data_IF_219286168733
#
_entry.id   IF_219286168733
#
_cell.length_a   1.000
_cell.length_b   1.000
_cell.length_c   1.000
_cell.angle_alpha   90.00
_cell.angle_beta   90.00
_cell.angle_gamma   90.00
#
_symmetry.space_group_name_H-M   'P 1'
#
loop_
_entity.id
_entity.type
_entity.pdbx_description
1 polymer ?
#
# COMPACT_ATOMS: atom_id res chain seq x y z
N UNK A 1 1.60 -18.98 -7.76
CA UNK A 1 1.36 -17.92 -7.40
C UNK A 1 3.09 -16.94 -6.99
N UNK A 2 3.43 -16.04 -8.12
CA UNK A 2 5.04 -15.20 -8.22
C UNK A 2 4.70 -13.94 -7.88
N UNK A 3 5.78 -13.53 -7.11
CA UNK A 3 5.56 -11.90 -6.69
C UNK A 3 5.67 -11.08 -7.91
N UNK A 4 5.97 -11.51 -9.31
CA UNK A 4 5.50 -10.68 -10.81
C UNK A 4 4.22 -10.50 -11.33
N UNK A 5 3.62 -11.38 -10.97
CA UNK A 5 2.10 -11.58 -11.19
C UNK A 5 1.46 -10.41 -11.03
N UNK A 6 1.63 -9.81 -9.66
CA UNK A 6 1.30 -8.55 -9.48
C UNK A 6 1.47 -7.39 -10.28
N UNK A 7 0.77 -5.94 -10.68
CA UNK A 7 0.91 -5.13 -11.75
C UNK A 7 1.64 -4.03 -11.37
N UNK A 8 2.92 -3.58 -11.95
CA UNK A 8 3.55 -2.78 -11.67
C UNK A 8 3.66 -0.93 -12.09
N UNK A 9 3.30 -1.46 -13.60
CA UNK A 9 2.49 0.11 -14.07
C UNK A 9 1.00 0.48 -13.86
N UNK A 10 0.63 -0.80 -13.49
CA UNK A 10 -1.33 -0.09 -13.24
C UNK A 10 -1.74 0.47 -14.76
N UNK A 11 -1.17 0.23 -15.75
CA UNK A 11 -1.87 0.32 -17.06
C UNK A 11 -2.80 -0.74 -17.20
N UNK A 12 -4.01 -0.48 -18.02
CA UNK A 12 -4.73 -1.50 -18.56
C UNK A 12 -4.77 -2.37 -19.93
N UNK A 13 -4.35 -3.79 -19.88
CA UNK A 13 -3.61 -4.33 -20.95
C UNK A 13 -4.13 -3.85 -22.28
N UNK A 14 -5.60 -3.96 -22.43
CA UNK A 14 -6.43 -3.87 -23.44
C UNK A 14 -6.98 -2.15 -23.77
N UNK A 15 -6.78 -1.36 -22.51
CA UNK A 15 -6.80 -0.06 -22.99
C UNK A 15 -5.61 0.93 -22.67
N UNK A 16 -4.71 1.54 -23.62
CA UNK A 16 -3.32 2.18 -22.96
C UNK A 16 -4.17 3.33 -22.31
N UNK A 17 -4.81 4.37 -22.48
CA UNK A 17 -4.95 5.34 -21.97
C UNK A 17 -6.44 5.42 -20.57
N UNK A 18 -6.07 3.74 -20.22
CA UNK A 18 -6.85 3.37 -18.57
C UNK A 18 -6.06 2.68 -17.93
N UNK A 19 -6.19 3.67 -16.72
CA UNK A 19 -4.97 3.23 -15.43
C UNK A 19 -6.46 2.88 -13.99
N UNK A 20 -5.62 1.78 -13.53
CA UNK A 20 -6.23 1.53 -12.27
C UNK A 20 -5.66 1.18 -11.11
N UNK A 21 -5.72 2.07 -9.98
CA UNK A 21 -4.63 2.27 -8.57
C UNK A 21 -5.41 2.26 -6.98
N UNK A 22 -4.68 1.57 -6.13
CA UNK A 22 -5.58 1.99 -4.83
C UNK A 22 -5.81 0.43 -5.12
N UNK A 23 -7.85 0.75 -3.98
CA UNK A 23 -8.70 -0.42 -4.29
C UNK A 23 -9.22 -0.65 -5.67
N UNK A 24 -8.73 0.19 -6.53
CA UNK A 24 -10.27 -0.15 -7.88
C UNK A 24 -9.34 -1.35 -8.73
N UNK A 25 -8.43 -1.51 -8.55
CA UNK A 25 -7.29 -2.40 -9.13
C UNK A 25 -7.58 -3.98 -8.97
N UNK A 26 -7.65 -4.84 -9.75
CA UNK A 26 -8.34 -6.38 -9.52
C UNK A 26 -6.82 -7.07 -9.24
N UNK A 27 -6.41 -7.56 -7.84
CA UNK A 27 -5.39 -8.41 -7.25
C UNK A 27 -5.77 -9.55 -8.16
N UNK A 28 -4.41 -10.30 -8.82
CA UNK A 28 -4.53 -11.50 -9.00
C UNK A 28 -4.48 -12.76 -8.62
N UNK A 29 -4.18 -13.14 -7.36
CA UNK A 29 -4.77 -13.77 -6.93
C UNK A 29 -5.04 -13.89 -5.37
N UNK A 30 -4.92 -14.60 -4.37
CA UNK A 30 -5.12 -14.01 -3.00
C UNK A 30 -3.28 -14.15 -2.24
N UNK A 31 -3.48 -13.81 -1.15
CA UNK A 31 -1.78 -13.46 -0.71
C UNK A 31 -1.40 -14.05 0.14
N UNK A 32 -2.67 -15.24 1.21
CA UNK A 32 -2.51 -16.08 1.90
C UNK A 32 -3.52 -17.29 1.73
N UNK A 33 -3.21 -18.39 2.54
CA UNK A 33 -3.71 -19.59 2.31
C UNK A 33 -4.61 -19.09 2.76
N UNK A 34 -5.99 -20.11 1.97
CA UNK A 34 -7.80 -20.23 2.67
C UNK A 34 -7.25 -20.61 3.75
N UNK A 35 -8.78 -20.33 4.25
CA UNK A 35 -9.54 -20.75 5.48
C UNK A 35 -10.34 -22.03 5.03
N UNK A 36 -11.19 -22.39 6.32
CA UNK A 36 -12.38 -23.03 5.70
C UNK A 36 -13.07 -22.94 6.92
N UNK A 37 -14.48 -22.78 6.81
CA UNK A 37 -15.73 -22.55 7.91
C UNK A 37 -15.86 -24.18 8.62
N UNK A 38 -16.44 -24.11 9.40
CA UNK A 38 -17.09 -25.42 10.11
C UNK A 38 -17.69 -26.37 9.23
N UNK A 39 -18.47 -25.19 8.05
CA UNK A 39 -18.90 -26.00 6.91
C UNK A 39 -18.88 -26.20 5.46
N UNK A 40 -17.46 -26.27 5.40
CA UNK A 40 -16.51 -26.03 4.37
C UNK A 40 -16.30 -24.85 3.63
N UNK A 41 -17.17 -24.09 3.57
CA UNK A 41 -16.83 -22.72 3.27
C UNK A 41 -15.61 -22.38 3.30
N UNK A 42 -14.36 -21.56 1.81
CA UNK A 42 -13.68 -21.82 1.71
C UNK A 42 -13.78 -19.80 2.13
N UNK A 43 -13.11 -19.43 2.86
CA UNK A 43 -12.24 -18.16 3.29
C UNK A 43 -11.07 -17.77 2.81
N UNK A 44 -11.27 -16.62 1.91
CA UNK A 44 -10.04 -15.67 1.17
C UNK A 44 -10.02 -14.51 1.78
N UNK A 45 -8.82 -14.34 2.42
CA UNK A 45 -8.40 -12.86 2.88
C UNK A 45 -8.50 -12.03 1.18
N UNK A 46 -8.68 -11.00 1.15
CA UNK A 46 -8.14 -9.91 0.69
C UNK A 46 -6.83 -9.02 0.53
N UNK A 47 -6.02 -8.88 -0.37
CA UNK A 47 -5.19 -8.09 0.04
C UNK A 47 -5.62 -6.70 0.50
N UNK A 48 -4.92 -5.86 1.31
CA UNK A 48 -5.33 -4.87 1.85
C UNK A 48 -4.75 -3.96 0.99
N UNK A 49 -5.03 -2.89 -0.05
CA UNK A 49 -4.56 -1.70 -0.74
C UNK A 49 -4.80 0.00 0.46
N UNK A 50 -4.08 -0.18 1.25
CA UNK A 50 -3.99 0.72 2.11
C UNK A 50 -3.75 2.52 1.56
N UNK A 51 -3.51 3.23 2.50
CA UNK A 51 -3.34 4.55 2.18
C UNK A 51 -2.25 4.95 1.57
N UNK A 52 -0.90 4.18 1.80
CA UNK A 52 0.15 4.70 1.56
C UNK A 52 0.34 4.08 0.20
N UNK A 53 0.04 2.14 0.12
CA UNK A 53 0.23 1.63 -1.46
C UNK A 53 -0.59 3.04 -2.38
N UNK A 54 -1.42 3.03 -1.74
CA UNK A 54 -2.42 3.67 -3.10
C UNK A 54 -2.06 5.30 -3.75
N UNK A 55 -1.42 5.70 -2.20
CA UNK A 55 -0.41 6.89 -2.74
C UNK A 55 0.76 7.19 -3.81
N UNK A 56 1.73 5.93 -3.30
CA UNK A 56 2.59 5.65 -4.13
C UNK A 56 2.14 4.88 -5.46
N UNK A 57 1.34 4.40 -5.77
CA UNK A 57 0.88 3.85 -6.54
C UNK A 57 0.44 4.76 -7.78
N UNK A 58 -0.84 5.72 -6.90
CA UNK A 58 -1.21 6.83 -7.92
C UNK A 58 -0.17 8.09 -8.29
N UNK A 59 0.89 8.25 -7.41
CA UNK A 59 2.10 9.23 -8.04
C UNK A 59 2.17 8.90 -8.72
N UNK A 60 3.16 7.53 -8.94
CA UNK A 60 4.02 6.79 -10.32
C UNK A 60 3.14 6.90 -11.26
N UNK A 61 1.69 6.55 -11.56
CA UNK A 61 1.21 6.05 -12.45
C UNK A 61 0.29 7.94 -12.99
N UNK A 62 0.29 8.79 -12.29
CA UNK A 62 -0.31 10.32 -12.67
C UNK A 62 2.04 10.81 -13.48
N UNK A 63 2.88 10.49 -13.00
CA UNK A 63 3.82 10.37 -13.67
C UNK A 63 3.85 9.98 -14.95
N UNK A 64 3.73 8.46 -15.12
CA UNK A 64 3.42 7.93 -16.19
C UNK A 64 2.63 8.60 -17.34
N UNK A 65 1.63 9.36 -16.81
CA UNK A 65 0.53 9.64 -17.32
C UNK A 65 1.06 11.02 -18.04
N UNK A 66 1.68 12.02 -17.42
CA UNK A 66 2.01 13.22 -17.65
C UNK A 66 3.51 13.19 -18.85
N UNK A 67 4.34 12.26 -18.51
CA UNK A 67 5.33 11.36 -19.52
C UNK A 67 5.16 11.05 -20.52
N UNK A 68 4.15 10.60 -20.71
CA UNK A 68 3.13 10.07 -22.27
C UNK A 68 2.17 11.03 -22.88
N UNK A 69 1.67 11.95 -22.21
CA UNK A 69 1.14 12.81 -22.39
C UNK A 69 2.08 14.11 -22.86
N UNK A 70 3.46 14.37 -22.73
CA UNK A 70 4.43 15.18 -22.78
C UNK A 70 5.20 14.28 -24.30
N UNK A 71 4.85 13.45 -24.46
CA UNK A 71 6.38 12.68 -25.51
C UNK A 71 7.49 12.64 -25.12
N UNK A 72 7.56 12.63 -23.55
CA UNK A 72 8.78 11.69 -22.75
C UNK A 72 8.97 10.19 -22.75
N UNK A 73 7.85 9.45 -23.21
CA UNK A 73 7.79 7.89 -22.99
C UNK A 73 6.99 7.90 -24.06
N UNK A 74 7.27 6.72 -24.70
CA UNK A 74 5.88 5.55 -25.32
C UNK A 74 4.82 5.11 -25.01
N UNK A 75 5.64 4.05 -23.31
CA UNK A 75 5.23 3.40 -22.78
C UNK A 75 5.36 4.00 -21.26
N UNK A 76 4.25 3.35 -20.27
CA UNK A 76 4.85 3.79 -18.95
C UNK A 76 5.76 2.97 -18.52
N UNK A 77 7.01 3.90 -17.73
CA UNK A 77 8.37 3.90 -17.38
C UNK A 77 8.31 3.33 -15.89
N UNK A 78 7.58 4.38 -15.07
CA UNK A 78 7.91 4.46 -13.40
C UNK A 78 6.78 3.33 -13.12
N UNK A 79 7.07 2.50 -11.77
CA UNK A 79 6.44 1.35 -11.82
C UNK A 79 6.53 0.94 -9.41
N UNK A 80 5.15 0.63 -9.61
CA UNK A 80 5.33 0.62 -8.01
C UNK A 80 4.40 -0.65 -7.85
N UNK A 81 4.87 -2.02 -7.64
CA UNK A 81 4.30 -2.98 -7.41
C UNK A 81 4.38 -3.36 -6.01
N UNK A 82 3.31 -3.76 -5.50
CA UNK A 82 3.03 -4.31 -4.04
C UNK A 82 3.76 -5.45 -3.65
N UNK A 83 4.38 -6.12 -4.76
CA UNK A 83 5.66 -6.94 -4.01
C UNK A 83 6.86 -6.44 -3.86
N UNK A 84 7.10 -5.21 -4.11
CA UNK A 84 8.27 -4.56 -4.06
C UNK A 84 8.22 -3.79 -3.56
N UNK A 85 7.12 -3.09 -2.58
CA UNK A 85 6.81 -1.95 -1.94
C UNK A 85 6.13 -2.27 -0.51
N UNK A 86 6.35 -1.82 0.83
CA UNK A 86 5.81 -1.97 1.86
C UNK A 86 4.46 -1.25 2.12
N UNK A 87 3.93 -1.30 3.98
CA UNK A 87 2.37 -1.01 3.81
C UNK A 87 2.98 -0.59 5.38
N UNK A 88 1.99 0.46 6.05
CA UNK A 88 1.94 0.89 7.44
C UNK A 88 0.68 0.54 7.41
N UNK A 89 0.44 0.37 8.64
CA UNK A 89 -1.08 0.35 9.11
C UNK A 89 -0.86 1.64 10.91
N UNK A 90 -1.88 2.34 11.32
CA UNK A 90 -1.94 2.50 12.52
C UNK A 90 -3.21 2.42 13.04
N UNK A 91 -3.63 0.96 13.95
CA UNK A 91 -4.83 1.26 14.53
C UNK A 91 -5.30 1.69 16.00
N UNK A 92 -6.45 2.51 16.05
CA UNK A 92 -6.07 3.33 17.61
C UNK A 92 -7.20 2.06 18.28
N UNK A 93 -6.20 1.89 19.73
CA UNK A 93 -6.92 1.31 20.89
C UNK A 93 -7.00 1.80 22.10
N UNK A 94 -7.02 3.44 22.03
CA UNK A 94 -7.59 3.91 22.84
C UNK A 94 -7.17 5.90 22.67
N UNK A 95 -7.81 6.49 23.15
CA UNK A 95 -7.70 8.11 22.92
C UNK A 95 -7.18 8.68 24.57
N UNK A 96 -6.39 10.07 24.28
CA UNK A 96 -5.98 10.88 24.76
C UNK A 96 -4.51 11.33 25.11
N UNK A 97 -4.62 12.52 25.26
CA UNK A 97 -3.00 13.20 25.24
C UNK A 97 -1.74 12.33 25.72
N UNK A 98 -2.05 11.69 27.06
CA UNK A 98 -0.80 11.22 27.76
C UNK A 98 -1.61 9.74 27.69
N UNK A 99 -2.79 9.20 27.59
CA UNK A 99 -3.70 8.06 28.15
C UNK A 99 -3.44 6.75 26.76
N UNK A 100 -3.63 7.98 25.41
CA UNK A 100 -3.46 7.31 24.30
C UNK A 100 -3.10 5.94 23.72
N UNK A 101 -3.65 5.40 22.62
CA UNK A 101 -2.46 3.86 22.66
C UNK A 101 -3.46 3.76 20.75
N UNK A 102 -2.40 3.07 19.97
CA UNK A 102 -2.93 2.74 18.94
C UNK A 102 -1.60 1.51 18.69
N UNK A 103 -1.89 0.23 17.82
CA UNK A 103 -0.91 -0.29 17.03
C UNK A 103 -0.68 0.23 15.65
N UNK A 104 0.30 -0.05 15.70
CA UNK A 104 1.03 0.50 14.57
C UNK A 104 2.12 -0.47 14.24
N UNK A 105 1.82 -0.95 12.61
CA UNK A 105 2.23 -2.21 12.25
C UNK A 105 3.18 -2.15 10.29
N UNK A 106 3.69 -2.68 10.38
CA UNK A 106 4.69 -2.48 9.15
C UNK A 106 4.87 -3.68 8.65
N UNK A 107 5.05 -3.87 7.38
CA UNK A 107 5.02 -4.88 6.26
C UNK A 107 5.71 -4.73 5.63
N UNK A 108 6.87 -5.16 5.10
CA UNK A 108 7.35 -5.60 3.88
C UNK A 108 7.95 -6.82 3.35
N UNK A 109 7.71 -7.50 2.15
CA UNK A 109 7.08 -6.71 0.81
C UNK A 109 5.53 -6.65 1.27
N UNK A 110 4.70 -5.91 0.74
CA UNK A 110 3.38 -6.34 1.07
C UNK A 110 2.83 -8.12 0.23
N UNK A 111 2.93 -8.25 -0.52
CA UNK A 111 3.31 -9.14 -1.22
C UNK A 111 4.18 -10.46 -1.09
N UNK A 112 3.79 -11.58 -0.43
CA UNK A 112 4.91 -12.20 0.40
C UNK A 112 5.90 -12.77 -1.21
N UNK A 113 7.35 -12.39 -0.92
CA UNK A 113 7.98 -13.02 -1.38
C UNK A 113 8.75 -14.39 -0.93
N UNK A 114 8.45 -15.26 -1.34
CA UNK A 114 9.59 -16.88 -0.66
C UNK A 114 10.68 -17.04 -1.67
N UNK A 115 10.92 -16.26 -2.85
CA UNK A 115 12.09 -16.41 -3.15
C UNK A 115 13.14 -15.66 -2.89
N UNK A 116 13.11 -14.77 -2.37
CA UNK A 116 13.56 -13.44 -1.61
C UNK A 116 14.03 -13.61 -0.03
N UNK A 117 12.83 -14.67 0.53
CA UNK A 117 12.40 -14.29 1.93
C UNK A 117 12.33 -15.62 2.16
N UNK A 118 12.61 -17.14 2.11
CA UNK A 118 12.58 -18.37 1.86
C UNK A 118 11.63 -18.57 3.47
N UNK A 119 11.70 -18.15 4.43
CA UNK A 119 11.07 -18.59 5.57
C UNK A 119 9.71 -18.11 5.99
N UNK A 120 8.98 -16.85 5.51
CA UNK A 120 8.29 -15.86 6.01
C UNK A 120 7.82 -15.16 4.90
N UNK A 121 8.03 -15.08 4.05
CA UNK A 121 8.01 -14.35 2.31
C UNK A 121 8.29 -13.00 2.86
N UNK A 122 8.52 -12.52 3.57
CA UNK A 122 8.26 -11.01 4.07
C UNK A 122 10.16 -10.92 4.71
N UNK A 123 10.74 -9.61 4.85
CA UNK A 123 11.81 -8.80 5.14
C UNK A 123 11.43 -8.93 6.87
N UNK A 124 11.99 -9.70 8.28
CA UNK A 124 11.46 -9.17 9.34
C UNK A 124 12.05 -8.05 9.78
N UNK A 125 12.78 -7.52 8.99
CA UNK A 125 13.69 -6.10 9.69
C UNK A 125 12.86 -4.78 9.39
N UNK A 126 11.64 -4.94 8.17
CA UNK A 126 10.82 -3.87 8.13
C UNK A 126 9.58 -4.28 7.82
N UNK A 127 9.07 -5.49 9.31
CA UNK A 127 7.61 -6.30 9.20
C UNK A 127 7.81 -6.27 10.75
N UNK A 128 6.96 -5.29 11.38
CA UNK A 128 6.80 -5.62 13.22
C UNK A 128 5.33 -4.78 12.79
N UNK A 129 5.48 -4.84 14.35
CA UNK A 129 4.11 -4.23 14.90
C UNK A 129 4.24 -4.30 16.75
N UNK A 130 3.58 -3.11 16.94
CA UNK A 130 4.20 -2.71 18.51
C UNK A 130 2.79 -1.92 18.73
N UNK A 131 2.48 -1.36 20.04
CA UNK A 131 1.55 -0.91 20.43
C UNK A 131 2.05 0.30 21.58
N UNK A 132 1.38 0.92 21.64
CA UNK A 132 1.81 2.07 22.08
C UNK A 132 1.04 3.61 21.80
N UNK A 133 1.74 4.80 22.84
CA UNK A 133 1.44 6.26 22.62
C UNK A 133 1.55 6.44 22.15
N UNK A 134 3.30 6.30 21.55
CA UNK A 134 3.74 6.81 19.90
C UNK A 134 3.20 6.89 18.96
N UNK A 135 2.32 5.41 18.19
CA UNK A 135 1.10 5.24 17.41
C UNK A 135 0.31 6.04 17.68
N UNK A 136 -0.02 6.28 18.81
CA UNK A 136 -1.66 7.31 19.00
C UNK A 136 -1.06 8.27 18.28
N UNK A 137 0.12 9.53 18.23
CA UNK A 137 0.57 10.83 18.29
C UNK A 137 0.70 10.59 16.79
N UNK A 138 1.43 9.39 16.32
CA UNK A 138 2.00 9.38 15.02
C UNK A 138 0.27 9.27 13.88
N UNK A 139 -0.57 8.67 14.69
CA UNK A 139 -1.87 8.75 13.51
C UNK A 139 -2.37 9.78 14.21
N UNK A 140 -2.57 10.80 14.94
CA UNK A 140 -2.87 12.05 14.78
C UNK A 140 -2.07 13.15 14.02
N UNK A 141 -1.14 12.83 14.05
CA UNK A 141 -0.05 13.73 12.96
C UNK A 141 -0.26 13.97 11.73
N UNK A 142 -0.58 12.53 11.21
CA UNK A 142 -0.73 12.34 9.89
C UNK A 142 -2.21 12.41 9.43
N UNK A 143 -3.65 12.20 10.40
CA UNK A 143 -4.42 12.84 10.30
C UNK A 143 -4.75 14.05 9.62
N UNK A 144 -3.80 14.90 10.54
CA UNK A 144 -3.89 16.23 9.83
C UNK A 144 -3.33 16.96 8.86
N UNK A 145 -1.81 16.13 8.76
CA UNK A 145 -0.95 16.59 7.88
C UNK A 145 -1.57 15.62 6.70
N UNK A 146 -2.85 14.71 6.40
CA UNK A 146 -3.15 14.26 5.19
C UNK A 146 -4.67 15.38 5.18
N UNK A 147 -5.12 16.08 5.77
CA UNK A 147 -5.93 16.77 5.47
C UNK A 147 -5.36 18.20 4.85
N UNK A 148 -4.38 18.79 5.56
CA UNK A 148 -3.20 19.38 4.96
C UNK A 148 -2.89 19.39 3.50
N UNK A 149 -2.41 18.03 3.08
CA UNK A 149 -2.08 17.97 2.05
C UNK A 149 -3.13 17.66 1.42
N UNK A 150 -4.55 16.97 1.50
CA UNK A 150 -5.36 17.30 0.49
C UNK A 150 -6.11 18.38 0.54
N UNK A 151 -5.94 19.70 1.17
CA UNK A 151 -6.40 21.15 0.78
C UNK A 151 -5.39 21.84 -0.22
N UNK A 152 -4.20 21.09 -0.70
CA UNK A 152 -3.46 21.54 -1.48
C UNK A 152 -2.31 23.19 -0.72
N UNK A 153 -2.25 22.81 0.87
CA UNK A 153 -1.97 23.93 1.30
C UNK A 153 -0.43 24.47 1.18
N UNK A 154 -0.01 26.04 1.42
CA UNK A 154 1.92 25.98 0.58
C UNK A 154 2.85 24.77 1.49
N UNK A 155 3.28 24.20 0.69
CA UNK A 155 4.47 22.98 1.46
C UNK A 155 4.35 21.82 1.34
N UNK A 156 2.55 21.41 1.00
CA UNK A 156 1.94 20.49 1.27
C UNK A 156 3.15 19.32 0.45
N UNK A 157 3.86 19.73 -0.13
CA UNK A 157 5.00 18.81 -1.35
C UNK A 157 5.87 18.15 0.02
N UNK A 158 5.94 18.46 1.13
CA UNK A 158 6.99 17.78 1.51
C UNK A 158 6.19 16.74 2.34
N UNK A 159 5.25 16.98 2.98
CA UNK A 159 4.51 16.13 3.43
C UNK A 159 4.44 14.61 2.71
N UNK A 160 5.49 13.60 3.06
CA UNK A 160 5.44 12.27 2.02
C UNK A 160 3.98 11.33 1.68
N UNK A 161 4.08 10.61 1.36
CA UNK A 161 2.78 9.59 0.74
C UNK A 161 2.97 8.96 2.04
#
# INVERSE_FOLDING_TARGET
WDPGDWPETYQNPDYPNLFAVGIAFAPPHAISKPAQSVKGTPIFPTPPRTGMPSGVMARQVALNIADLMTGKAEQPTRKSSMARMGAACIASAGAGMLRGSAVSMTVYPIIPDFKTYPETGRSLRYTSGEIGLAGHWIKYLLHFGFLYKAKANPLWQVIPE
#
